data_IF_811336413510
#
_entry.id   IF_811336413510
#
_cell.length_a   1.000
_cell.length_b   1.000
_cell.length_c   1.000
_cell.angle_alpha   90.00
_cell.angle_beta   90.00
_cell.angle_gamma   90.00
#
_symmetry.space_group_name_H-M   'P 1'
#
loop_
_entity.id
_entity.type
_entity.pdbx_description
1 polymer ?
#
# COMPACT_ATOMS: atom_id res chain seq x y z
N UNK A 1 -0.60 9.38 18.16
CA UNK A 1 -0.27 7.75 18.28
C UNK A 1 0.99 8.00 16.78
N UNK A 2 -0.01 7.69 15.66
CA UNK A 2 1.28 8.27 14.36
C UNK A 2 0.66 9.41 13.70
N UNK A 3 1.48 9.94 12.94
CA UNK A 3 1.32 11.02 12.33
C UNK A 3 0.89 10.83 10.68
N UNK A 4 -0.07 11.26 10.05
CA UNK A 4 -0.74 10.90 8.87
C UNK A 4 -0.03 12.30 7.92
N UNK A 5 0.48 13.33 8.50
CA UNK A 5 0.79 14.44 7.44
C UNK A 5 2.33 14.40 7.31
N UNK A 6 3.14 13.66 7.44
CA UNK A 6 4.31 13.40 7.05
C UNK A 6 4.11 12.40 6.48
N UNK A 7 4.63 12.77 4.66
CA UNK A 7 4.29 12.32 3.32
C UNK A 7 5.77 11.04 3.29
N UNK A 8 5.75 10.53 2.47
CA UNK A 8 6.75 10.00 2.46
C UNK A 8 7.72 10.35 1.45
N UNK A 9 7.32 11.66 0.99
CA UNK A 9 8.57 12.92 -0.12
C UNK A 9 9.23 14.07 1.07
N UNK A 10 8.47 13.75 2.22
CA UNK A 10 9.01 14.68 3.51
C UNK A 10 10.33 13.93 4.22
N UNK A 11 9.77 12.21 4.31
CA UNK A 11 10.21 11.63 5.08
C UNK A 11 11.44 10.69 4.56
N UNK A 12 11.21 10.44 3.53
CA UNK A 12 12.36 9.97 2.38
C UNK A 12 12.34 9.99 0.86
N UNK A 13 12.75 11.79 0.78
CA UNK A 13 12.73 12.13 -0.69
C UNK A 13 13.01 11.24 -1.90
N UNK A 14 14.26 10.71 -1.76
CA UNK A 14 14.66 9.75 -2.53
C UNK A 14 14.38 8.49 -2.64
N UNK A 15 13.55 7.89 -2.04
CA UNK A 15 12.96 6.56 -2.11
C UNK A 15 11.64 6.99 -2.90
N UNK A 16 10.58 8.62 -2.36
CA UNK A 16 9.40 8.79 -3.01
C UNK A 16 10.41 9.25 -4.45
N UNK A 17 11.34 9.58 -5.06
CA UNK A 17 11.85 10.17 -6.22
C UNK A 17 11.85 8.30 -6.98
N UNK A 18 12.27 7.76 -6.60
CA UNK A 18 12.11 6.03 -6.87
C UNK A 18 10.94 5.66 -7.21
N UNK A 19 10.02 5.66 -6.43
CA UNK A 19 8.87 5.25 -6.33
C UNK A 19 8.00 5.86 -7.57
N UNK A 20 8.29 7.38 -7.82
CA UNK A 20 7.63 7.98 -9.30
C UNK A 20 8.14 7.83 -10.54
N UNK A 21 9.46 7.46 -10.27
CA UNK A 21 10.26 7.16 -11.62
C UNK A 21 10.05 5.39 -11.89
N UNK A 22 9.24 5.02 -10.84
CA UNK A 22 8.98 3.32 -10.91
C UNK A 22 7.57 3.35 -12.12
N UNK A 23 6.69 4.38 -11.36
CA UNK A 23 5.44 4.23 -11.64
C UNK A 23 5.04 5.01 -13.19
N UNK A 24 6.01 6.03 -13.31
CA UNK A 24 6.61 6.65 -14.52
C UNK A 24 6.80 4.99 -15.75
N UNK A 25 7.77 4.41 -15.44
CA UNK A 25 8.54 3.43 -16.00
C UNK A 25 7.10 2.54 -16.32
N UNK A 26 6.00 1.98 -15.32
CA UNK A 26 4.98 1.05 -15.44
C UNK A 26 3.89 1.83 -16.41
N UNK A 27 3.94 2.92 -16.61
CA UNK A 27 2.84 3.24 -17.50
C UNK A 27 3.32 3.41 -18.61
N UNK A 28 4.98 3.57 -19.12
CA UNK A 28 5.48 3.87 -20.53
C UNK A 28 5.66 2.44 -21.41
N UNK A 29 6.04 1.65 -20.23
CA UNK A 29 5.94 0.08 -21.12
C UNK A 29 5.22 -0.71 -21.19
N UNK A 30 5.14 -1.71 -22.12
CA UNK A 30 4.63 -2.84 -22.45
C UNK A 30 4.92 -4.13 -21.36
N UNK A 31 3.95 -4.69 -20.35
CA UNK A 31 4.15 -5.48 -19.00
C UNK A 31 4.03 -7.13 -19.86
N UNK A 32 5.16 -7.54 -20.48
CA UNK A 32 4.85 -8.73 -21.06
C UNK A 32 4.99 -10.40 -20.22
N UNK A 33 5.40 -10.22 -18.88
CA UNK A 33 5.64 -11.26 -18.03
C UNK A 33 4.51 -11.73 -17.42
N UNK A 34 4.03 -12.98 -17.67
CA UNK A 34 3.10 -13.53 -17.64
C UNK A 34 2.29 -13.98 -16.13
N UNK A 35 3.86 -13.60 -15.08
CA UNK A 35 3.60 -13.46 -13.72
C UNK A 35 3.59 -12.70 -12.89
N UNK A 36 3.28 -11.28 -13.70
CA UNK A 36 3.18 -10.13 -12.89
C UNK A 36 1.65 -10.22 -13.91
N UNK A 37 0.83 -8.50 -12.96
CA UNK A 37 -0.39 -8.48 -12.79
C UNK A 37 -0.05 -7.32 -11.69
N UNK A 38 -1.32 -6.26 -13.06
CA UNK A 38 -0.88 -4.60 -12.44
C UNK A 38 -2.35 -4.42 -11.92
N UNK A 39 -2.45 -4.30 -10.75
CA UNK A 39 -3.62 -3.90 -9.51
C UNK A 39 -4.46 -2.63 -9.90
N UNK A 40 -5.56 -2.44 -9.64
CA UNK A 40 -5.93 -0.83 -9.57
C UNK A 40 -5.97 -0.39 -8.47
N UNK A 41 -5.67 1.07 -8.64
CA UNK A 41 -5.51 1.79 -7.54
C UNK A 41 -5.94 1.65 -6.29
N UNK A 42 -7.35 1.52 -6.32
CA UNK A 42 -8.06 1.24 -5.21
C UNK A 42 -7.64 -0.05 -4.30
N UNK A 43 -7.10 -0.95 -4.94
CA UNK A 43 -6.31 -1.90 -4.17
C UNK A 43 -4.56 -1.00 -3.95
N UNK A 44 -3.66 -0.99 -4.24
CA UNK A 44 -2.86 -0.17 -3.82
C UNK A 44 -3.16 1.02 -2.84
N UNK A 45 -4.09 1.96 -3.08
CA UNK A 45 -4.38 2.55 -1.94
C UNK A 45 -5.01 2.06 -0.12
N UNK A 46 -5.58 0.89 -1.27
CA UNK A 46 -5.73 0.06 0.11
C UNK A 46 -4.68 -1.00 1.17
N UNK A 47 -4.02 -1.35 0.62
CA UNK A 47 -3.11 -1.90 0.81
C UNK A 47 -2.01 -0.88 1.88
N UNK A 48 -1.69 0.09 1.54
CA UNK A 48 -1.19 1.71 2.08
C UNK A 48 -1.88 2.26 3.36
N UNK A 49 -2.46 1.55 3.60
CA UNK A 49 -3.76 2.44 4.56
C UNK A 49 -3.33 2.06 6.15
N UNK A 50 -4.09 2.66 6.60
CA UNK A 50 -4.32 2.53 8.30
C UNK A 50 -4.53 1.03 8.77
N UNK A 51 -5.10 0.24 7.59
CA UNK A 51 -5.06 -1.23 7.92
C UNK A 51 -3.67 -1.90 7.98
N UNK A 52 -2.96 -1.51 7.61
CA UNK A 52 -1.33 -1.70 8.25
C UNK A 52 -0.70 -1.87 9.26
N UNK A 53 -1.90 -1.16 10.08
CA UNK A 53 -1.32 -1.23 11.20
C UNK A 53 -1.94 -2.38 12.39
N UNK A 54 -3.10 -2.94 11.51
CA UNK A 54 -3.76 -4.06 12.10
C UNK A 54 -3.72 -5.50 11.76
N UNK A 55 -3.69 -6.30 12.85
CA UNK A 55 -4.14 -7.92 11.95
C UNK A 55 -5.40 -8.49 12.56
N UNK A 56 -6.52 -8.86 11.86
CA UNK A 56 -7.56 -9.53 12.39
C UNK A 56 -7.19 -11.19 11.69
N UNK A 57 -7.76 -12.07 12.90
CA UNK A 57 -7.89 -13.21 13.05
C UNK A 57 -9.30 -13.67 13.74
N UNK A 58 -9.74 -14.51 12.63
CA UNK A 58 -11.74 -14.86 12.85
C UNK A 58 -12.01 -14.05 11.89
N UNK A 59 -13.37 -14.11 12.16
CA UNK A 59 -14.54 -13.63 10.97
C UNK A 59 -15.47 -12.75 11.61
N UNK A 60 -15.96 -11.26 11.28
CA UNK A 60 -16.17 -10.09 11.98
C UNK A 60 -17.73 -10.84 13.10
N UNK A 61 -17.46 -10.29 13.93
CA UNK A 61 -18.17 -10.57 15.08
C UNK A 61 -18.08 -11.74 16.18
N UNK A 62 -16.71 -12.42 14.93
CA UNK A 62 -16.06 -13.40 15.79
C UNK A 62 -14.68 -13.46 15.73
N UNK A 63 -14.14 -12.21 16.36
CA UNK A 63 -12.73 -12.44 16.35
C UNK A 63 -12.11 -12.85 17.61
N UNK A 64 -11.02 -13.23 17.53
CA UNK A 64 -10.05 -13.86 18.42
C UNK A 64 -9.49 -12.86 19.60
N UNK A 65 -9.34 -11.68 18.99
CA UNK A 65 -8.24 -10.72 19.62
C UNK A 65 -9.29 -9.92 20.03
N UNK A 66 -8.72 -9.05 20.50
CA UNK A 66 -9.72 -7.16 20.82
C UNK A 66 -9.15 -6.42 20.41
N UNK A 67 -9.43 -5.24 19.59
CA UNK A 67 -9.04 -4.40 18.97
C UNK A 67 -8.96 -4.74 17.16
N UNK A 68 -9.52 -5.79 17.16
CA UNK A 68 -9.26 -5.99 15.40
C UNK A 68 -10.80 -6.59 14.72
N UNK A 69 -11.69 -5.55 14.42
CA UNK A 69 -13.02 -5.54 14.46
C UNK A 69 -13.99 -5.55 13.21
#
# INVERSE_FOLDING_TARGET
MFSKSVTLAQYDPDLAAAIAQEDKRQQDHVELIASENYVSCAVMEAQGSQLTNKYAEGYPGKRYYGGCE
#
